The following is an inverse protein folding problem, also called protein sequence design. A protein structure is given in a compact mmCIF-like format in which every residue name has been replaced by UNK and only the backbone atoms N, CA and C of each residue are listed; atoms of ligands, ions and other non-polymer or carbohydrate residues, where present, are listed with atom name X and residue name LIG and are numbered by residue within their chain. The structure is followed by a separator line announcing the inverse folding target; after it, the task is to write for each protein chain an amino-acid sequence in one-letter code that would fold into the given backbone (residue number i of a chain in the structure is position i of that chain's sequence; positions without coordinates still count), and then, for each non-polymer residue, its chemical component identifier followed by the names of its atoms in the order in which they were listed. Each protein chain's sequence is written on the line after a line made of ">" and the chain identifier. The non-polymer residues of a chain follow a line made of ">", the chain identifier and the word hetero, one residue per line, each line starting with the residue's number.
data_IF_597480344090
#
_entry.id   IF_597480344090
#
_cell.length_a   1.000
_cell.length_b   1.000
_cell.length_c   1.000
_cell.angle_alpha   90.00
_cell.angle_beta   90.00
_cell.angle_gamma   90.00
#
_symmetry.space_group_name_H-M   'P 1'
#
loop_
_entity.id
_entity.type
_entity.pdbx_description
1 polymer ?
#
# COMPACT_ATOMS: atom_id res chain seq x y z
N UNK A 1 -17.30 -10.89 20.35
CA UNK A 1 -15.96 -10.39 19.36
C UNK A 1 -16.61 -10.00 17.91
N UNK A 2 -16.85 -9.21 17.33
CA UNK A 2 -17.40 -8.82 16.21
C UNK A 2 -16.58 -9.03 15.28
N UNK A 3 -15.96 -9.72 14.17
CA UNK A 3 -15.06 -10.18 12.99
C UNK A 3 -15.65 -10.13 12.22
N UNK A 4 -15.61 -9.38 10.87
CA UNK A 4 -16.16 -8.70 9.44
C UNK A 4 -16.46 -9.68 8.54
N UNK A 5 -14.70 -10.70 9.05
CA UNK A 5 -14.87 -11.74 8.09
C UNK A 5 -16.32 -12.90 8.53
N UNK A 6 -15.96 -13.05 10.23
CA UNK A 6 -17.01 -14.28 9.72
C UNK A 6 -18.42 -13.93 10.29
N UNK A 7 -18.71 -13.00 10.38
CA UNK A 7 -20.37 -12.59 10.35
C UNK A 7 -20.64 -12.33 8.68
N UNK A 8 -19.92 -12.42 7.76
CA UNK A 8 -19.99 -11.95 6.68
C UNK A 8 -20.50 -13.26 5.60
N UNK A 9 -21.89 -13.56 5.34
CA UNK A 9 -21.93 -14.47 4.24
C UNK A 9 -21.38 -14.27 3.09
N UNK A 10 -21.58 -13.59 2.54
CA UNK A 10 -21.23 -13.21 1.24
C UNK A 10 -19.52 -13.37 0.99
N UNK A 11 -18.60 -12.80 1.64
CA UNK A 11 -17.13 -12.92 1.58
C UNK A 11 -16.72 -14.36 2.05
N UNK A 12 -17.44 -15.30 3.04
CA UNK A 12 -17.28 -16.60 3.10
C UNK A 12 -17.67 -17.61 1.91
N UNK A 13 -18.98 -17.57 1.50
CA UNK A 13 -19.32 -17.62 0.46
C UNK A 13 -18.41 -17.95 -0.38
N UNK A 14 -17.72 -16.47 -1.21
CA UNK A 14 -16.79 -16.90 -2.06
C UNK A 14 -15.35 -17.06 -1.88
N UNK A 15 -15.16 -16.79 -0.59
CA UNK A 15 -14.15 -18.01 -0.02
C UNK A 15 -13.53 -18.90 -0.31
N UNK A 16 -15.38 -20.10 -0.15
CA UNK A 16 -15.07 -21.02 -0.19
C UNK A 16 -15.41 -21.49 -2.13
N UNK A 17 -15.38 -20.85 -2.41
CA UNK A 17 -16.20 -21.12 -4.29
C UNK A 17 -15.52 -20.46 -5.52
N UNK A 18 -14.08 -19.47 -4.70
CA UNK A 18 -13.36 -19.18 -5.71
C UNK A 18 -12.32 -20.19 -5.80
N UNK A 19 -11.48 -20.65 -7.50
CA UNK A 19 -11.00 -21.63 -7.45
C UNK A 19 -9.85 -20.86 -7.34
N UNK A 20 -9.21 -21.02 -5.82
CA UNK A 20 -8.05 -19.81 -5.45
C UNK A 20 -6.57 -21.24 -5.43
N UNK A 21 -6.87 -22.60 -6.28
CA UNK A 21 -6.05 -23.14 -5.78
C UNK A 21 -5.09 -23.07 -7.14
N UNK A 22 -5.22 -22.58 -8.52
CA UNK A 22 -4.44 -22.09 -10.02
C UNK A 22 -4.16 -20.80 -8.91
N UNK A 23 -4.43 -19.60 -8.29
CA UNK A 23 -3.93 -18.24 -8.26
C UNK A 23 -2.96 -19.20 -6.72
N UNK A 24 -2.95 -19.64 -6.09
CA UNK A 24 -1.64 -19.85 -4.88
C UNK A 24 -0.85 -20.61 -5.74
N UNK A 25 -1.03 -21.68 -6.61
CA UNK A 25 0.05 -22.19 -7.19
C UNK A 25 1.14 -21.46 -8.02
N UNK A 26 0.06 -20.14 -8.76
CA UNK A 26 1.04 -19.18 -9.44
C UNK A 26 1.98 -18.19 -8.51
N UNK A 27 1.08 -18.14 -7.73
CA UNK A 27 1.78 -17.05 -6.61
C UNK A 27 2.74 -17.18 -5.79
N UNK A 28 2.34 -18.66 -5.41
CA UNK A 28 3.41 -19.53 -4.57
C UNK A 28 4.74 -20.22 -5.34
N UNK A 29 4.81 -19.96 -6.86
CA UNK A 29 5.67 -20.31 -8.08
C UNK A 29 5.73 -22.28 -7.06
N UNK A 30 4.93 -22.54 -7.45
CA UNK A 30 4.50 -24.29 -6.85
C UNK A 30 5.50 -24.51 -5.58
N UNK A 31 4.74 -23.78 -4.98
CA UNK A 31 5.65 -23.71 -3.48
C UNK A 31 6.95 -24.03 -3.52
N UNK A 32 7.68 -23.07 -4.66
CA UNK A 32 9.30 -22.96 -4.41
C UNK A 32 9.63 -22.43 -2.76
N UNK A 33 9.31 -21.64 -2.32
CA UNK A 33 9.69 -21.25 -1.33
C UNK A 33 9.32 -22.31 0.61
N UNK A 34 8.55 -23.26 0.22
CA UNK A 34 7.93 -23.82 1.58
C UNK A 34 9.71 -23.82 2.27
N UNK A 35 10.55 -24.47 2.11
CA UNK A 35 11.63 -24.81 2.65
C UNK A 35 12.88 -23.47 2.85
N UNK A 36 12.25 -22.45 2.54
CA UNK A 36 13.30 -21.16 2.38
C UNK A 36 12.70 -20.49 3.64
N UNK A 37 11.34 -20.17 3.77
CA UNK A 37 11.00 -19.26 4.63
C UNK A 37 9.99 -19.96 5.41
N UNK A 38 9.41 -20.05 7.27
CA UNK A 38 8.77 -20.59 8.38
C UNK A 38 7.80 -20.37 8.10
N UNK A 39 7.16 -19.79 7.24
CA UNK A 39 5.96 -19.58 6.78
C UNK A 39 5.04 -19.51 5.64
N UNK A 40 6.80 -19.73 4.70
CA UNK A 40 5.54 -20.83 3.65
C UNK A 40 4.88 -21.40 3.77
N UNK A 41 4.50 -21.53 2.37
CA UNK A 41 3.14 -22.76 2.70
C UNK A 41 3.90 -23.79 1.72
N UNK A 42 3.33 -25.23 1.73
CA UNK A 42 3.73 -25.97 1.33
C UNK A 42 3.27 -26.81 0.16
N UNK A 43 1.69 -26.27 0.41
CA UNK A 43 0.71 -27.12 -0.63
C UNK A 43 -0.26 -26.14 -0.21
N UNK A 44 -1.25 -26.28 -0.99
CA UNK A 44 -2.60 -25.37 -1.56
C UNK A 44 -3.66 -25.27 -0.05
N UNK A 45 -3.88 -26.22 0.66
CA UNK A 45 -4.37 -26.41 1.74
C UNK A 45 -3.62 -25.83 2.99
N UNK A 46 -2.60 -26.17 3.08
CA UNK A 46 -1.90 -24.93 3.62
C UNK A 46 -1.81 -23.64 3.59
N UNK A 47 -1.41 -23.27 2.29
CA UNK A 47 -2.00 -21.66 1.81
C UNK A 47 -3.42 -21.63 2.15
N UNK A 48 -4.34 -21.93 2.55
CA UNK A 48 -6.25 -21.88 2.29
C UNK A 48 -5.95 -21.27 3.77
N UNK A 49 -5.40 -22.25 4.77
CA UNK A 49 -5.62 -22.55 6.20
C UNK A 49 -4.61 -21.07 6.88
N UNK A 50 -4.14 -20.42 5.60
CA UNK A 50 -3.01 -19.35 6.23
C UNK A 50 -3.85 -18.24 6.20
N UNK A 51 -4.47 -18.13 4.56
CA UNK A 51 -5.59 -16.85 4.42
C UNK A 51 -6.72 -16.94 4.96
N UNK A 52 -7.02 -18.02 5.44
CA UNK A 52 -8.51 -17.67 6.61
C UNK A 52 -8.02 -17.46 8.04
N UNK A 53 -6.80 -17.31 8.37
CA UNK A 53 -6.89 -16.67 9.44
C UNK A 53 -5.69 -15.66 9.57
N UNK A 54 -5.05 -15.11 8.12
CA UNK A 54 -5.26 -13.78 7.88
C UNK A 54 -6.52 -12.81 8.17
N UNK A 55 -7.28 -13.24 7.11
CA UNK A 55 -8.57 -12.28 6.92
C UNK A 55 -9.22 -12.38 8.45
N UNK A 56 -9.42 -13.70 9.06
CA UNK A 56 -9.92 -13.23 10.31
C UNK A 56 -9.23 -12.47 11.64
N UNK A 57 -7.84 -12.28 11.32
CA UNK A 57 -7.51 -11.20 12.26
C UNK A 57 -7.59 -9.81 11.62
N UNK A 58 -7.74 -9.87 10.19
CA UNK A 58 -7.96 -8.50 9.80
C UNK A 58 -9.41 -8.48 10.13
N UNK A 59 -10.10 -9.00 10.11
CA UNK A 59 -11.82 -9.30 10.24
C UNK A 59 -11.77 -8.70 11.84
N UNK A 60 -11.28 -9.23 12.79
CA UNK A 60 -11.25 -8.80 14.38
C UNK A 60 -10.59 -7.46 14.37
N UNK A 61 -9.70 -6.96 14.02
CA UNK A 61 -9.09 -5.73 13.91
C UNK A 61 -10.07 -4.65 13.24
N UNK A 62 -10.78 -4.62 12.40
CA UNK A 62 -11.57 -4.57 11.57
C UNK A 62 -12.89 -3.85 12.48
N UNK A 63 -13.34 -5.45 13.20
CA UNK A 63 -14.67 -5.52 13.66
C UNK A 63 -14.45 -4.75 15.20
N UNK A 64 -13.66 -5.23 15.77
CA UNK A 64 -13.40 -4.89 17.35
C UNK A 64 -12.70 -3.49 17.80
N UNK A 65 -11.58 -3.06 16.88
CA UNK A 65 -11.16 -2.03 16.93
C UNK A 65 -11.07 -0.47 16.38
N UNK A 66 -11.28 -0.94 14.49
CA UNK A 66 -11.53 0.17 13.77
C UNK A 66 -13.37 0.51 13.86
N UNK A 67 -13.99 -0.57 13.78
CA UNK A 67 -15.38 0.24 13.39
C UNK A 67 -16.15 1.09 14.87
N UNK A 68 -15.81 0.60 15.66
CA UNK A 68 -16.48 1.48 16.89
C UNK A 68 -15.60 2.48 17.41
N UNK A 69 -14.60 3.31 16.49
CA UNK A 69 -14.17 4.44 16.60
C UNK A 69 -13.99 4.82 15.29
N UNK A 70 -14.85 4.54 14.21
CA UNK A 70 -14.63 5.17 12.42
C UNK A 70 -15.67 6.66 12.49
N UNK A 71 -16.38 6.56 13.56
CA UNK A 71 -16.96 7.89 13.62
C UNK A 71 -15.94 9.10 14.10
N UNK A 72 -15.73 9.01 15.61
CA UNK A 72 -14.42 9.38 16.21
C UNK A 72 -13.15 9.75 15.32
N UNK A 73 -12.81 9.01 14.80
CA UNK A 73 -12.04 9.52 13.40
C UNK A 73 -12.26 10.72 12.51
N UNK A 74 -13.33 10.44 12.06
CA UNK A 74 -13.79 11.21 10.89
C UNK A 74 -14.42 13.03 11.71
N UNK A 75 -14.77 12.98 12.53
CA UNK A 75 -15.17 14.06 13.76
C UNK A 75 -13.50 15.09 14.23
N UNK A 76 -12.79 13.85 14.48
CA UNK A 76 -11.15 14.47 15.16
C UNK A 76 -10.37 15.06 13.67
N UNK A 77 -10.36 14.46 12.44
CA UNK A 77 -9.71 14.25 11.02
C UNK A 77 -7.99 14.40 11.06
N UNK A 78 -7.61 14.86 10.14
CA UNK A 78 -6.04 14.78 10.12
C UNK A 78 -5.94 16.44 10.33
N UNK A 79 -5.01 16.66 10.71
CA UNK A 79 -4.07 17.75 11.35
C UNK A 79 -2.85 18.40 10.55
N UNK A 80 -2.53 19.71 10.06
CA UNK A 80 -1.54 19.36 9.15
C UNK A 80 -0.46 20.47 10.19
N UNK A 81 0.67 20.05 10.93
CA UNK A 81 1.68 20.32 11.82
C UNK A 81 3.39 21.11 11.54
N UNK A 82 3.42 22.23 11.04
CA UNK A 82 4.53 22.18 10.62
C UNK A 82 5.08 21.44 9.27
N UNK A 83 4.19 21.08 8.56
CA UNK A 83 4.63 20.43 7.22
C UNK A 83 4.00 18.89 7.29
N UNK A 84 3.58 18.79 8.80
CA UNK A 84 3.44 17.48 9.37
C UNK A 84 2.38 16.64 9.29
N UNK A 85 1.42 15.63 8.87
CA UNK A 85 0.05 15.03 9.33
C UNK A 85 0.20 14.20 10.80
N UNK A 86 -0.59 14.64 11.55
CA UNK A 86 -0.47 14.11 12.74
C UNK A 86 -2.14 13.34 12.30
N UNK A 87 -2.40 11.60 12.09
CA UNK A 87 -3.61 11.34 11.91
C UNK A 87 -4.30 11.33 13.25
N UNK A 88 -5.82 10.94 13.06
CA UNK A 88 -6.29 11.12 14.16
C UNK A 88 -5.77 9.71 15.26
N UNK A 89 -6.28 10.02 16.21
CA UNK A 89 -6.21 8.83 17.20
C UNK A 89 -6.62 7.52 16.75
N UNK A 90 -7.65 6.77 16.34
CA UNK A 90 -7.97 5.77 15.93
C UNK A 90 -7.37 5.10 14.72
N UNK A 91 -7.12 6.02 13.80
CA UNK A 91 -6.49 5.49 12.63
C UNK A 91 -4.84 5.25 13.12
N UNK A 92 -4.12 5.96 13.94
CA UNK A 92 -2.75 5.40 14.32
C UNK A 92 -3.09 4.08 14.63
N UNK A 93 -3.71 4.20 16.07
CA UNK A 93 -4.33 2.90 16.49
C UNK A 93 -4.28 1.67 15.17
N UNK A 94 -5.11 1.69 14.36
CA UNK A 94 -5.14 0.61 13.49
C UNK A 94 -4.26 0.33 12.45
N UNK A 95 -3.48 1.38 12.23
CA UNK A 95 -2.07 1.65 11.49
C UNK A 95 -1.29 0.36 12.34
N UNK A 96 -0.88 1.14 14.15
CA UNK A 96 0.40 0.31 14.63
C UNK A 96 -0.51 -1.28 14.80
N UNK A 97 -1.77 -1.75 14.84
CA UNK A 97 -2.10 -2.51 14.79
C UNK A 97 -1.88 -3.91 13.73
N UNK A 98 -1.62 -3.03 12.64
CA UNK A 98 -1.76 -3.74 11.23
C UNK A 98 -0.26 -4.00 11.14
N UNK A 99 0.63 -3.15 11.38
CA UNK A 99 1.93 -3.03 11.95
C UNK A 99 2.73 -4.17 12.55
N UNK A 100 2.31 -4.18 13.65
CA UNK A 100 2.47 -5.13 15.14
C UNK A 100 2.50 -6.56 14.23
N UNK A 101 1.15 -6.60 13.96
CA UNK A 101 0.45 -8.22 13.35
C UNK A 101 1.65 -8.82 11.68
N UNK A 102 2.14 -8.08 11.24
CA UNK A 102 2.61 -7.88 10.48
C UNK A 102 1.83 -7.99 8.55
N UNK A 103 1.11 -7.53 8.90
CA UNK A 103 -0.17 -7.52 7.65
C UNK A 103 0.30 -6.19 7.09
N UNK A 104 1.07 -5.21 7.24
CA UNK A 104 1.34 -3.91 6.20
C UNK A 104 2.15 -4.61 5.35
N UNK A 105 2.92 -5.63 5.34
CA UNK A 105 3.26 -6.35 3.89
C UNK A 105 2.78 -7.76 3.14
N UNK A 106 1.21 -7.76 3.26
CA UNK A 106 0.40 -8.95 2.90
C UNK A 106 0.78 -9.31 1.72
N UNK A 107 0.88 -8.73 0.70
CA UNK A 107 1.37 -8.73 -0.89
C UNK A 107 2.50 -8.89 -0.88
N UNK A 108 3.87 -8.38 -0.25
CA UNK A 108 5.33 -8.03 -0.74
C UNK A 108 6.29 -9.59 -0.29
N UNK A 109 6.97 -10.37 -0.97
CA UNK A 109 7.55 -10.96 -1.10
C UNK A 109 8.03 -11.35 -0.13
N UNK A 110 8.37 -12.45 0.47
CA UNK A 110 8.76 -13.16 1.96
C UNK A 110 10.29 -12.89 1.99
N UNK A 111 11.15 -13.05 1.30
CA UNK A 111 12.27 -11.94 1.23
C UNK A 111 12.36 -10.52 1.78
N UNK A 112 11.81 -9.86 1.70
CA UNK A 112 11.28 -8.58 2.08
C UNK A 112 10.57 -8.63 3.43
N UNK A 113 9.70 -9.50 4.38
CA UNK A 113 9.23 -9.63 5.21
C UNK A 113 7.48 -9.27 4.94
N UNK A 114 7.16 -9.66 3.90
CA UNK A 114 6.12 -9.82 3.56
C UNK A 114 5.52 -11.44 3.55
N UNK A 115 3.99 -11.12 3.25
CA UNK A 115 3.18 -12.47 3.35
C UNK A 115 2.81 -13.38 2.51
N UNK A 116 3.75 -12.29 1.00
CA UNK A 116 3.27 -13.00 -0.67
C UNK A 116 2.03 -13.35 -0.87
N UNK A 117 0.60 -12.62 -0.36
CA UNK A 117 -0.29 -13.10 -0.47
C UNK A 117 -0.69 -12.37 -1.99
N UNK A 118 -1.78 -13.12 -2.78
CA UNK A 118 -2.19 -12.17 -4.08
C UNK A 118 -3.13 -11.42 -4.00
N UNK A 119 -3.57 -10.70 -4.68
CA UNK A 119 -4.38 -9.83 -5.09
C UNK A 119 -5.95 -9.99 -4.77
N UNK A 120 -5.93 -11.00 -5.00
CA UNK A 120 -7.56 -11.47 -4.26
C UNK A 120 -7.80 -11.53 -3.36
N UNK A 121 -7.12 -11.99 -2.40
CA UNK A 121 -7.16 -11.76 -0.69
C UNK A 121 -6.84 -10.17 -0.51
N UNK A 122 -6.23 -9.91 -0.87
CA UNK A 122 -5.89 -7.98 -0.83
C UNK A 122 -7.26 -7.31 -1.00
N UNK A 123 -8.28 -8.08 -2.20
CA UNK A 123 -9.18 -7.54 -2.42
C UNK A 123 -10.24 -7.51 -1.34
N UNK A 124 -10.23 -9.03 -0.58
CA UNK A 124 -11.33 -9.22 0.44
C UNK A 124 -10.44 -8.68 1.77
N UNK A 125 -9.05 -8.27 1.75
CA UNK A 125 -9.06 -7.75 3.31
C UNK A 125 -9.27 -6.38 3.04
N UNK A 126 -9.08 -5.56 1.94
CA UNK A 126 -9.94 -4.09 1.59
C UNK A 126 -10.99 -4.27 1.67
N UNK A 127 -11.82 -4.87 1.46
CA UNK A 127 -13.40 -5.22 1.70
C UNK A 127 -13.51 -4.95 3.23
N UNK A 128 -13.23 -6.06 4.02
CA UNK A 128 -13.21 -5.82 5.74
C UNK A 128 -12.87 -5.05 6.28
N UNK A 129 -12.06 -4.48 6.18
CA UNK A 129 -11.30 -2.78 6.66
C UNK A 129 -12.05 -1.59 6.00
N UNK A 130 -12.60 -1.08 4.49
CA UNK A 130 -13.05 -0.57 4.55
C UNK A 130 -14.84 -0.35 4.40
N UNK A 131 -15.40 -1.25 5.28
CA UNK A 131 -16.71 -1.62 6.04
C UNK A 131 -16.52 -1.17 7.52
N UNK A 132 -15.13 -1.16 8.18
CA UNK A 132 -15.23 -0.46 9.47
C UNK A 132 -14.82 1.19 9.33
N UNK A 133 -13.65 1.26 8.32
CA UNK A 133 -13.67 2.32 7.84
C UNK A 133 -13.07 3.06 6.25
N UNK A 134 -13.95 3.74 5.40
CA UNK A 134 -13.96 3.93 4.38
C UNK A 134 -12.15 4.40 3.75
N UNK A 135 -11.63 5.07 4.97
CA UNK A 135 -10.01 5.64 4.71
C UNK A 135 -9.46 4.65 4.64
N UNK A 136 -9.33 3.57 5.36
CA UNK A 136 -8.71 2.45 5.02
C UNK A 136 -8.45 1.67 3.97
N UNK A 137 -8.69 2.17 2.55
CA UNK A 137 -8.33 2.24 1.07
C UNK A 137 -6.69 2.25 0.86
N UNK A 138 -6.47 3.40 2.21
CA UNK A 138 -5.46 3.60 1.74
C UNK A 138 -4.39 2.58 2.16
N UNK A 139 -4.31 1.56 3.08
CA UNK A 139 -4.19 0.27 3.16
C UNK A 139 -3.83 -0.37 1.84
N UNK A 140 -4.47 -0.24 1.04
CA UNK A 140 -4.31 -0.92 0.07
C UNK A 140 -3.34 0.19 -1.12
N UNK A 141 -3.35 1.17 -1.48
CA UNK A 141 -2.42 2.19 -2.07
C UNK A 141 -1.19 1.42 -1.40
N UNK A 142 -1.08 1.62 -0.25
CA UNK A 142 0.29 1.45 0.51
C UNK A 142 1.20 -0.47 -0.39
N UNK A 143 0.26 -0.76 -0.39
CA UNK A 143 0.78 -2.16 -0.98
C UNK A 143 1.17 -2.26 -2.34
N UNK A 144 0.07 -1.48 -3.55
CA UNK A 144 0.44 -1.13 -4.77
C UNK A 144 1.90 -0.45 -4.82
N UNK A 145 2.04 0.01 -4.27
CA UNK A 145 3.34 1.24 -4.36
C UNK A 145 4.49 0.15 -4.11
N UNK A 146 4.54 -0.75 -2.78
CA UNK A 146 5.57 -1.78 -2.58
C UNK A 146 5.99 -2.41 -3.45
N UNK A 147 4.69 -3.23 -4.67
CA UNK A 147 5.13 -4.01 -5.56
C UNK A 147 4.93 -3.75 -6.99
N UNK A 148 4.73 -2.33 -7.13
CA UNK A 148 5.45 -1.13 -7.85
C UNK A 148 6.62 -0.97 -7.98
N UNK A 149 7.47 -0.92 -6.74
CA UNK A 149 8.78 -1.13 -6.60
C UNK A 149 9.31 -2.29 -6.58
N UNK A 150 8.78 -3.56 -6.55
CA UNK A 150 9.53 -4.66 -6.54
C UNK A 150 9.33 -5.47 -8.09
N UNK A 151 8.64 -4.51 -8.42
CA UNK A 151 8.46 -4.99 -9.76
C UNK A 151 9.61 -4.20 -11.35
N UNK A 152 9.20 -3.01 -10.54
CA UNK A 152 10.42 -1.47 -11.49
C UNK A 152 11.78 -0.91 -10.91
N UNK A 153 11.59 -1.59 -9.43
CA UNK A 153 12.73 -1.08 -9.14
C UNK A 153 14.16 -1.58 -9.49
N UNK A 154 15.26 -1.15 -9.01
CA UNK A 154 16.76 -1.37 -9.47
C UNK A 154 16.39 -2.43 -7.97
N UNK A 155 17.68 -3.29 -7.61
CA UNK A 155 17.46 -4.33 -6.71
C UNK A 155 17.82 -3.70 -5.36
N UNK A 156 19.20 -2.42 -4.99
CA UNK A 156 18.86 -1.65 -4.24
C UNK A 156 18.01 -1.42 -3.67
N UNK A 157 17.08 -0.51 -4.66
CA UNK A 157 15.63 0.33 -4.17
C UNK A 157 15.02 -0.70 -3.17
N UNK A 158 15.06 -2.08 -4.05
CA UNK A 158 13.91 -3.05 -3.68
C UNK A 158 14.47 -3.39 -1.70
N UNK A 159 15.36 -4.32 -1.86
CA UNK A 159 16.53 -4.43 -0.83
C UNK A 159 16.13 -2.82 0.45
N UNK A 160 16.14 -1.48 -0.44
CA UNK A 160 15.97 -0.78 0.59
C UNK A 160 14.11 -0.27 1.27
N UNK A 161 13.83 -0.37 0.67
CA UNK A 161 12.43 0.51 0.65
C UNK A 161 11.45 -0.74 1.33
N UNK A 162 11.52 -2.40 0.41
CA UNK A 162 10.16 -2.54 0.68
C UNK A 162 10.07 -3.36 1.85
N UNK A 163 11.30 -3.11 2.45
CA UNK A 163 11.00 -3.99 4.24
C UNK A 163 10.71 -3.04 4.91
N UNK A 164 10.85 -1.91 4.72
CA UNK A 164 10.51 -0.69 5.79
C UNK A 164 9.07 -0.47 5.47
N UNK A 165 8.34 -0.61 4.06
CA UNK A 165 6.95 -0.41 3.55
C UNK A 165 6.00 -2.14 4.27
N UNK A 166 6.76 -3.42 4.36
CA UNK A 166 6.04 -4.31 4.65
C UNK A 166 6.29 -4.15 6.15
N UNK A 167 6.90 -3.60 7.20
CA UNK A 167 6.58 -3.67 8.15
C UNK A 167 5.75 -2.33 8.91
N UNK A 168 5.73 -1.48 8.03
CA UNK A 168 4.83 -0.64 8.44
C UNK A 168 5.88 0.50 9.50
N UNK A 169 6.81 0.90 9.12
CA UNK A 169 7.56 1.69 9.89
C UNK A 169 7.50 3.18 9.42
N UNK A 170 7.17 2.60 7.86
CA UNK A 170 7.05 4.33 6.81
C UNK A 170 5.89 3.88 6.23
N UNK A 171 5.07 5.24 5.90
CA UNK A 171 3.92 5.38 4.99
C UNK A 171 4.32 5.71 3.76
N UNK A 172 3.50 5.70 2.84
CA UNK A 172 3.86 5.80 1.40
C UNK A 172 2.97 6.27 0.64
N UNK A 173 3.20 7.42 -0.42
CA UNK A 173 2.09 7.54 -1.64
C UNK A 173 2.72 7.70 -2.65
N UNK A 174 1.31 7.68 -4.28
CA UNK A 174 1.24 7.68 -5.60
C UNK A 174 1.35 8.74 -5.76
N UNK A 175 1.98 9.32 -5.93
CA UNK A 175 2.41 11.09 -6.53
C UNK A 175 1.92 11.60 -8.01
N UNK A 176 0.98 11.48 -8.65
CA UNK A 176 0.32 12.03 -9.92
C UNK A 176 -0.22 13.32 -9.87
N UNK A 177 -1.41 13.32 -9.55
CA UNK A 177 -2.27 14.66 -10.07
C UNK A 177 -1.98 15.49 -10.01
N UNK A 178 -1.92 16.64 -11.06
CA UNK A 178 -1.32 17.79 -10.72
C UNK A 178 -3.04 18.94 -10.78
N UNK A 179 -3.17 19.81 -10.27
CA UNK A 179 -3.99 21.39 -10.45
C UNK A 179 -4.93 21.01 -11.72
N UNK A 180 -3.59 21.39 -12.53
CA UNK A 180 -4.31 21.26 -14.00
C UNK A 180 -4.30 20.08 -14.99
N UNK A 181 -3.98 18.99 -14.29
CA UNK A 181 -3.74 17.40 -15.26
C UNK A 181 -4.27 16.30 -13.77
N UNK A 182 -5.80 16.12 -13.79
CA UNK A 182 -6.36 15.22 -13.45
C UNK A 182 -6.30 13.62 -14.00
N UNK A 183 -7.77 13.61 -15.22
CA UNK A 183 -7.74 12.09 -15.65
C UNK A 183 -6.89 12.40 -17.23
N UNK A 184 -6.51 14.01 -17.41
CA UNK A 184 -5.87 13.36 -18.31
C UNK A 184 -4.07 13.58 -17.94
N UNK A 185 -3.68 12.42 -17.37
CA UNK A 185 -2.15 12.34 -16.97
C UNK A 185 -0.95 12.49 -17.97
N UNK A 186 -1.32 12.80 -19.08
CA UNK A 186 -0.40 12.85 -19.97
C UNK A 186 -0.03 14.06 -20.05
N UNK A 187 -1.11 15.14 -19.62
CA UNK A 187 -0.92 16.63 -19.22
C UNK A 187 0.04 17.34 -18.51
N UNK A 188 0.39 15.94 -17.79
CA UNK A 188 1.69 16.70 -16.32
C UNK A 188 2.85 17.39 -16.81
N UNK A 189 2.76 17.97 -16.05
CA UNK A 189 3.88 19.61 -16.27
C UNK A 189 4.78 19.68 -15.38
N UNK A 190 4.64 18.69 -14.01
CA UNK A 190 6.00 18.88 -13.51
C UNK A 190 7.19 18.39 -13.74
N UNK A 191 8.11 19.18 -13.84
CA UNK A 191 9.14 18.49 -14.63
C UNK A 191 10.04 18.03 -13.72
N UNK A 192 10.93 16.81 -14.24
CA UNK A 192 12.09 16.06 -14.17
C UNK A 192 13.40 16.54 -14.29
N UNK A 193 14.35 17.15 -13.68
CA UNK A 193 15.54 17.22 -14.70
C UNK A 193 16.81 16.56 -13.82
N UNK A 194 17.47 16.01 -14.67
CA UNK A 194 18.95 15.31 -14.14
C UNK A 194 20.19 16.46 -13.82
N UNK A 195 20.53 16.15 -12.46
CA UNK A 195 21.78 17.09 -12.29
C UNK A 195 23.37 16.45 -12.58
N UNK A 196 24.46 17.43 -12.67
CA UNK A 196 25.86 16.53 -12.94
C UNK A 196 26.38 15.58 -11.83
N UNK A 197 25.39 15.37 -10.64
CA UNK A 197 25.85 14.65 -9.67
C UNK A 197 24.84 13.59 -9.36
N UNK A 198 24.37 13.25 -10.77
CA UNK A 198 22.97 11.84 -11.07
C UNK A 198 22.03 11.78 -10.19
N UNK A 199 21.52 12.92 -9.81
CA UNK A 199 20.14 12.49 -8.79
C UNK A 199 19.22 13.59 -9.84
N UNK A 200 18.05 13.05 -9.56
CA UNK A 200 16.90 13.89 -9.84
C UNK A 200 16.55 14.69 -9.63
N UNK A 201 16.16 16.22 -9.86
CA UNK A 201 15.74 17.24 -9.13
C UNK A 201 14.13 17.58 -9.71
N UNK A 202 12.73 17.52 -8.92
CA UNK A 202 11.64 17.38 -8.98
C UNK A 202 11.26 19.00 -9.01
N UNK A 203 10.69 19.45 -9.85
CA UNK A 203 10.01 21.15 -9.89
C UNK A 203 8.65 21.27 -10.43
N UNK A 204 7.49 20.95 -9.44
CA UNK A 204 5.88 21.55 -9.90
C UNK A 204 5.34 21.56 -8.51
N UNK A 205 4.03 21.30 -8.65
CA UNK A 205 3.16 20.86 -7.65
C UNK A 205 1.57 19.99 -8.07
N UNK A 206 2.01 19.26 -6.86
CA UNK A 206 0.75 17.86 -6.89
C UNK A 206 -0.52 18.20 -6.06
N UNK A 207 -1.55 17.58 -6.69
CA UNK A 207 -2.65 18.06 -5.70
C UNK A 207 -3.24 16.40 -5.55
N UNK A 208 -4.58 16.70 -4.67
CA UNK A 208 -4.98 15.09 -4.31
C UNK A 208 -4.35 14.12 -4.49
N UNK A 209 -3.61 13.90 -3.06
CA UNK A 209 -2.37 12.80 -2.87
C UNK A 209 -3.28 12.46 -2.01
N UNK A 210 -3.68 11.49 -1.59
CA UNK A 210 -3.95 10.62 -0.54
C UNK A 210 -2.75 10.25 0.25
N UNK A 211 -2.77 10.04 1.41
CA UNK A 211 -1.62 10.22 2.20
C UNK A 211 -0.04 11.01 1.93
N UNK A 212 -0.14 11.92 1.42
CA UNK A 212 0.99 12.77 0.44
C UNK A 212 1.87 13.31 1.49
N UNK A 213 2.15 12.50 2.79
CA UNK A 213 2.81 13.17 3.71
C UNK A 213 3.79 11.70 4.30
N UNK A 214 3.28 10.58 3.51
CA UNK A 214 4.37 9.38 3.58
C UNK A 214 5.55 9.66 2.83
N UNK A 215 6.34 9.05 3.84
CA UNK A 215 8.40 9.51 3.54
C UNK A 215 8.36 8.44 2.24
N UNK A 216 7.71 7.68 1.72
CA UNK A 216 7.97 7.05 0.73
C UNK A 216 7.14 7.76 -0.95
N UNK A 217 6.96 8.17 -1.68
CA UNK A 217 6.67 8.71 -3.00
C UNK A 217 7.56 8.16 -4.36
N UNK A 218 5.84 7.40 -4.86
CA UNK A 218 6.13 7.48 -6.48
C UNK A 218 5.71 8.82 -7.23
N UNK A 219 6.78 9.52 -7.78
CA UNK A 219 6.28 10.80 -8.34
C UNK A 219 6.33 10.94 -10.26
N UNK A 220 5.06 10.73 -10.70
CA UNK A 220 5.30 11.07 -12.04
C UNK A 220 5.54 12.42 -12.41
N UNK A 221 6.40 12.57 -13.20
CA UNK A 221 7.17 13.61 -13.74
C UNK A 221 8.16 13.71 -15.34
N UNK A 222 7.45 14.90 -15.98
CA UNK A 222 8.12 14.72 -16.79
C UNK A 222 9.31 15.19 -17.23
N UNK A 223 10.40 13.85 -17.77
CA UNK A 223 11.78 13.67 -17.56
C UNK A 223 12.34 14.33 -19.06
N UNK A 224 11.55 14.03 -20.02
CA UNK A 224 11.80 14.36 -21.41
C UNK A 224 11.38 16.39 -21.70
N UNK A 225 13.01 17.14 -21.76
CA UNK A 225 12.12 18.11 -22.13
C UNK A 225 11.57 18.70 -23.03
N UNK A 226 10.56 19.73 -23.43
CA UNK A 226 9.67 19.64 -24.36
C UNK A 226 8.68 18.50 -24.96
N UNK A 227 8.89 17.15 -24.16
CA UNK A 227 7.80 15.87 -24.72
C UNK A 227 6.52 16.56 -24.97
N UNK A 228 5.93 15.69 -25.11
CA UNK A 228 3.94 15.66 -25.26
C UNK A 228 3.39 14.25 -24.91
N UNK A 229 2.28 14.23 -24.38
CA UNK A 229 1.99 12.67 -23.68
C UNK A 229 2.38 11.87 -22.87
N UNK A 230 2.21 10.66 -22.85
CA UNK A 230 2.58 9.68 -21.79
C UNK A 230 3.95 9.57 -22.24
N UNK A 231 4.78 9.84 -23.41
CA UNK A 231 6.14 9.25 -23.62
C UNK A 231 7.15 9.76 -23.20
N UNK A 232 6.87 11.08 -22.83
CA UNK A 232 8.09 11.80 -22.05
C UNK A 232 7.81 11.80 -20.65
N UNK A 233 6.76 10.75 -20.24
CA UNK A 233 6.74 10.74 -18.14
C UNK A 233 7.80 9.67 -17.67
N UNK A 234 8.17 9.95 -16.71
CA UNK A 234 8.73 9.00 -15.55
C UNK A 234 8.36 9.00 -14.57
N UNK A 235 8.57 7.79 -13.88
CA UNK A 235 8.18 7.04 -12.00
C UNK A 235 9.64 7.85 -11.51
N UNK A 236 9.55 8.11 -10.53
CA UNK A 236 10.59 8.31 -9.66
C UNK A 236 10.45 7.96 -8.15
N UNK A 237 11.37 6.96 -7.93
CA UNK A 237 10.95 6.96 -6.11
C UNK A 237 11.47 8.32 -5.51
N UNK A 238 10.90 9.05 -4.84
CA UNK A 238 11.61 10.13 -3.90
C UNK A 238 11.32 9.66 -2.64
N UNK A 239 12.32 10.17 -1.43
CA UNK A 239 12.55 10.28 -0.40
C UNK A 239 11.94 11.73 0.38
N UNK A 240 10.79 11.76 1.12
CA UNK A 240 10.89 13.09 1.38
C UNK A 240 11.80 13.34 2.08
N UNK A 241 12.14 14.76 1.45
CA UNK A 241 13.31 15.10 2.51
C UNK A 241 12.16 16.77 2.55
N UNK A 242 13.52 17.97 3.05
CA UNK A 242 13.37 19.09 3.33
C UNK A 242 12.88 19.98 2.05
N UNK A 243 12.79 19.47 0.78
CA UNK A 243 12.50 19.93 -0.25
C UNK A 243 11.06 19.93 -0.60
N UNK A 244 9.91 19.39 -0.03
CA UNK A 244 8.85 18.79 -0.27
C UNK A 244 7.91 19.30 1.00
N UNK A 245 7.42 20.70 0.21
CA UNK A 245 6.10 21.73 1.05
C UNK A 245 5.15 21.04 1.22
N UNK A 246 4.37 20.30 1.87
CA UNK A 246 2.90 19.98 2.17
C UNK A 246 2.28 20.95 2.94
N UNK A 247 0.96 21.52 2.42
CA UNK A 247 -0.07 22.28 2.27
C UNK A 247 -1.41 21.21 2.25
N UNK A 248 -2.31 22.40 2.92
CA UNK A 248 -3.61 21.84 2.77
C UNK A 248 -4.34 23.14 2.30
#
# INVERSE_FOLDING_TARGET
>A
MENFLTDNEDILFHLKHIDLDQIITLKEDNFAEKDIFPHAPKDVEDCMDSYEKILALIGEIAGEYMAPVAADVDEEGVKLVDGEVIYAEGTQMALDMLAKADLMGLANPRKYGGLNCPVTLMSIAGEIMSRADGSFLNFGLQQDISETINKFGSDEQKERIIPILAKGEETSSMILTEPDAGSDLQAVSLRAHQADDGKWYLNGVKRFITNGNGKIGLVLARSEDGSKGAGGLSFFLYERDEHMVIRR
#
